data_IF_547560518525
#
_entry.id   IF_547560518525
#
_cell.length_a   1.000
_cell.length_b   1.000
_cell.length_c   1.000
_cell.angle_alpha   90.00
_cell.angle_beta   90.00
_cell.angle_gamma   90.00
#
_symmetry.space_group_name_H-M   'P 1'
#
loop_
_entity.id
_entity.type
_entity.pdbx_description
1 polymer ?
#
# COMPACT_ATOMS: atom_id res chain seq x y z
N UNK A 1 3.70 10.88 -3.61
CA UNK A 1 3.78 10.39 -4.83
C UNK A 1 4.77 9.18 -4.77
N UNK A 2 6.29 9.81 -4.69
CA UNK A 2 7.13 8.52 -4.68
C UNK A 2 7.32 7.51 -3.42
N UNK A 3 6.79 8.14 -2.49
CA UNK A 3 6.58 7.59 -0.76
C UNK A 3 5.30 6.23 -1.16
N UNK A 4 4.05 6.68 -1.42
CA UNK A 4 3.16 5.85 -1.49
C UNK A 4 2.80 4.91 -2.59
N UNK A 5 3.75 5.44 -3.83
CA UNK A 5 4.10 4.25 -4.66
C UNK A 5 4.75 2.92 -4.71
N UNK A 6 5.99 3.12 -3.86
CA UNK A 6 6.78 2.28 -2.99
C UNK A 6 6.05 1.06 -1.98
N UNK A 7 5.56 1.84 -1.02
CA UNK A 7 4.38 1.40 -0.47
C UNK A 7 3.78 0.10 -1.05
N UNK A 8 2.60 0.97 -1.95
CA UNK A 8 1.95 0.32 -2.83
C UNK A 8 2.34 -0.93 -3.66
N UNK A 9 3.82 -0.39 -4.30
CA UNK A 9 3.95 -1.77 -4.85
C UNK A 9 4.54 -3.00 -4.05
N UNK A 10 4.52 -2.71 -2.84
CA UNK A 10 4.93 -3.78 -1.65
C UNK A 10 3.22 -4.29 -1.58
N UNK A 11 1.97 -3.45 -1.06
CA UNK A 11 0.87 -4.09 -1.29
C UNK A 11 0.75 -5.35 -2.00
N UNK A 12 1.00 -4.54 -3.24
CA UNK A 12 0.67 -5.62 -4.73
C UNK A 12 1.09 -7.12 -4.89
N UNK A 13 2.45 -7.12 -4.03
CA UNK A 13 3.23 -8.55 -4.02
C UNK A 13 2.65 -9.09 -2.54
N UNK A 14 2.56 -8.27 -1.49
CA UNK A 14 1.97 -8.71 -0.37
C UNK A 14 0.06 -9.42 -0.54
N UNK A 15 -0.68 -9.44 -2.07
CA UNK A 15 -1.68 -9.57 -2.14
C UNK A 15 -1.47 -10.87 -3.37
N UNK A 16 -0.91 -10.17 -4.30
CA UNK A 16 -0.47 -11.08 -5.59
C UNK A 16 0.94 -11.18 -6.07
N UNK A 17 1.29 -12.47 -6.58
CA UNK A 17 1.81 -12.65 -7.03
C UNK A 17 2.72 -11.67 -8.30
N UNK A 18 3.97 -11.80 -9.07
CA UNK A 18 4.09 -10.64 -9.80
C UNK A 18 3.51 -11.02 -11.39
N UNK A 19 3.60 -12.25 -11.42
CA UNK A 19 2.44 -13.29 -12.19
C UNK A 19 1.26 -12.89 -12.68
N UNK A 20 0.38 -12.74 -11.19
CA UNK A 20 -1.03 -12.89 -11.35
C UNK A 20 -1.85 -12.12 -12.32
N UNK A 21 -2.56 -12.47 -12.92
CA UNK A 21 -3.58 -11.81 -13.82
C UNK A 21 -4.19 -10.52 -13.21
N UNK A 22 -4.50 -10.15 -11.16
CA UNK A 22 -4.82 -8.99 -11.05
C UNK A 22 -3.69 -7.86 -11.14
N UNK A 23 -2.14 -8.07 -11.53
CA UNK A 23 -1.82 -7.24 -11.55
C UNK A 23 -1.59 -6.26 -13.36
N UNK A 24 -2.29 -6.91 -13.75
CA UNK A 24 -2.61 -6.11 -15.04
C UNK A 24 -3.29 -4.75 -15.30
N UNK A 25 -2.88 -3.54 -15.90
CA UNK A 25 -4.09 -2.45 -15.53
C UNK A 25 -5.29 -2.36 -16.15
N UNK A 26 -5.63 -2.79 -17.24
CA UNK A 26 -6.94 -3.64 -17.83
C UNK A 26 -7.24 -5.14 -17.30
N UNK A 27 -8.56 -5.20 -16.24
CA UNK A 27 -8.53 -6.47 -15.73
C UNK A 27 -9.67 -7.14 -16.55
N UNK A 28 -9.39 -8.61 -16.58
CA UNK A 28 -10.59 -9.00 -17.05
C UNK A 28 -11.84 -9.78 -15.79
N UNK A 29 -12.65 -9.63 -15.37
CA UNK A 29 -13.15 -10.15 -14.27
C UNK A 29 -14.57 -11.30 -14.75
N UNK A 30 -14.28 -11.82 -16.32
CA UNK A 30 -15.17 -12.71 -16.39
C UNK A 30 -14.75 -13.84 -15.40
N UNK A 31 -16.74 -14.27 -14.72
CA UNK A 31 -16.05 -15.05 -13.59
C UNK A 31 -15.64 -15.05 -12.52
N UNK A 32 -15.37 -13.33 -11.91
CA UNK A 32 -14.19 -13.33 -10.73
C UNK A 32 -15.49 -12.26 -10.36
N UNK A 33 -15.18 -12.80 -8.89
CA UNK A 33 -16.57 -11.35 -7.80
C UNK A 33 -14.99 -9.97 -7.87
N UNK A 34 -15.34 -9.09 -8.02
CA UNK A 34 -14.81 -7.38 -8.02
C UNK A 34 -14.00 -7.19 -6.79
N UNK A 35 -14.68 -7.90 -5.60
CA UNK A 35 -14.08 -7.51 -4.64
C UNK A 35 -12.70 -8.47 -3.80
N UNK A 36 -12.90 -10.16 -4.79
CA UNK A 36 -11.58 -10.80 -4.57
C UNK A 36 -10.18 -9.85 -5.66
N UNK A 37 -10.84 -9.22 -6.80
CA UNK A 37 -9.55 -8.48 -7.32
C UNK A 37 -9.38 -7.07 -7.04
N UNK A 38 -9.75 -6.68 -6.15
CA UNK A 38 -9.88 -5.25 -5.80
C UNK A 38 -8.19 -5.17 -5.21
N UNK A 39 -7.47 -4.92 -5.53
CA UNK A 39 -6.32 -4.07 -4.95
C UNK A 39 -5.77 -2.68 -5.44
N UNK A 40 -4.31 -2.23 -4.91
CA UNK A 40 -3.97 -0.97 -5.60
C UNK A 40 -3.42 -0.99 -6.92
N UNK A 41 -3.27 -1.96 -7.53
CA UNK A 41 -2.88 -2.27 -8.88
C UNK A 41 -3.42 -1.12 -9.56
N UNK A 42 -4.65 -0.89 -10.05
CA UNK A 42 -5.22 -0.38 -10.71
C UNK A 42 -4.87 1.58 -10.59
N UNK A 43 -4.97 1.76 -9.16
CA UNK A 43 -4.49 2.70 -8.39
C UNK A 43 -2.96 3.32 -9.00
N UNK A 44 -1.74 2.41 -8.56
CA UNK A 44 -0.55 2.78 -9.29
C UNK A 44 -0.06 2.59 -10.06
N UNK A 45 -0.51 1.44 -11.25
CA UNK A 45 0.16 1.26 -12.52
C UNK A 45 -0.37 2.72 -13.05
N UNK A 46 -2.01 2.71 -12.66
CA UNK A 46 -2.64 3.82 -13.79
C UNK A 46 -2.16 5.33 -13.28
N UNK A 47 -1.74 5.75 -12.10
CA UNK A 47 -1.00 7.05 -11.50
C UNK A 47 0.19 6.83 -12.52
N UNK A 48 1.00 5.65 -12.48
CA UNK A 48 2.32 5.55 -13.18
C UNK A 48 2.30 5.49 -14.88
N UNK A 49 1.52 5.32 -15.17
CA UNK A 49 1.07 5.36 -17.25
C UNK A 49 0.54 6.83 -16.63
N UNK A 50 -0.01 7.66 -16.23
CA UNK A 50 -0.57 9.13 -16.23
C UNK A 50 0.36 9.42 -16.22
N UNK A 51 1.45 9.54 -14.83
CA UNK A 51 2.80 10.20 -14.57
C UNK A 51 3.88 9.97 -15.80
N UNK A 52 3.87 8.95 -16.09
CA UNK A 52 5.00 8.58 -17.59
C UNK A 52 4.80 9.56 -18.76
N UNK A 53 3.78 9.07 -19.07
CA UNK A 53 2.95 10.68 -20.42
C UNK A 53 3.37 11.78 -20.21
N UNK A 54 2.90 12.04 -18.77
CA UNK A 54 3.53 13.74 -18.73
C UNK A 54 4.84 13.96 -18.75
N UNK A 55 5.65 13.36 -18.57
CA UNK A 55 7.01 13.44 -18.31
C UNK A 55 7.55 13.39 -20.04
N UNK A 56 6.89 12.31 -20.30
CA UNK A 56 7.12 12.42 -21.90
C UNK A 56 6.42 13.78 -23.01
N UNK A 57 5.31 13.74 -22.82
CA UNK A 57 3.96 14.77 -23.45
C UNK A 57 4.96 16.56 -23.15
N UNK A 58 5.51 16.31 -22.05
CA UNK A 58 5.86 17.85 -22.21
C UNK A 58 5.61 18.54 -20.98
N UNK A 59 5.51 17.63 -19.81
CA UNK A 59 5.57 17.49 -18.10
C UNK A 59 4.12 18.68 -17.63
N UNK A 60 3.60 18.59 -16.45
CA UNK A 60 2.26 18.69 -15.47
C UNK A 60 1.81 20.17 -16.15
N UNK A 61 2.33 21.41 -16.73
CA UNK A 61 1.13 22.46 -17.41
C UNK A 61 0.69 21.62 -18.77
N UNK A 62 1.48 21.36 -19.82
CA UNK A 62 0.89 20.77 -20.72
C UNK A 62 -0.03 18.95 -21.05
N UNK A 63 0.26 18.63 -19.47
CA UNK A 63 -0.44 17.45 -19.37
C UNK A 63 -2.37 17.17 -18.54
N UNK A 64 -2.09 18.78 -18.22
CA UNK A 64 -3.02 19.41 -17.39
C UNK A 64 -4.31 19.95 -18.27
N UNK A 65 -4.03 20.43 -19.30
CA UNK A 65 -4.58 21.23 -20.28
C UNK A 65 -5.12 19.71 -20.98
N UNK A 66 -4.42 18.79 -21.33
CA UNK A 66 -5.16 17.63 -21.75
C UNK A 66 -6.17 16.93 -20.82
N UNK A 67 -5.91 16.67 -19.40
CA UNK A 67 -6.86 16.55 -18.39
C UNK A 67 -8.19 17.40 -18.62
N UNK A 68 -8.44 18.73 -18.49
CA UNK A 68 -9.48 19.81 -18.82
C UNK A 68 -10.18 19.26 -20.19
N UNK A 69 -9.25 18.76 -21.29
CA UNK A 69 -10.18 18.80 -22.30
C UNK A 69 -10.69 17.28 -22.40
N UNK A 70 -9.74 15.90 -21.69
CA UNK A 70 -10.72 15.11 -21.77
C UNK A 70 -12.33 14.77 -20.39
N UNK A 71 -11.39 15.20 -19.48
CA UNK A 71 -13.22 15.59 -18.42
C UNK A 71 -14.07 16.39 -19.48
N UNK A 72 -13.96 17.57 -19.73
CA UNK A 72 -14.85 18.15 -20.96
C UNK A 72 -15.60 17.37 -21.50
N UNK A 73 -14.66 16.48 -22.34
CA UNK A 73 -15.45 15.48 -23.85
C UNK A 73 -16.28 14.22 -23.47
N UNK A 74 -15.44 13.91 -21.96
CA UNK A 74 -16.36 12.87 -21.48
C UNK A 74 -17.19 12.96 -20.25
N UNK A 75 -17.33 13.89 -20.40
CA UNK A 75 -18.64 14.69 -19.61
C UNK A 75 -19.45 13.89 -19.20
N UNK A 76 -20.33 13.52 -18.16
CA UNK A 76 -21.47 12.48 -18.64
C UNK A 76 -21.88 11.64 -19.26
N UNK A 77 -20.43 10.56 -19.49
CA UNK A 77 -20.22 9.39 -20.34
C UNK A 77 -19.74 8.30 -19.90
N UNK A 78 -20.05 7.11 -19.92
CA UNK A 78 -19.65 6.02 -19.46
C UNK A 78 -18.34 5.92 -20.93
N UNK A 79 -16.68 5.14 -20.71
CA UNK A 79 -15.70 4.86 -21.27
C UNK A 79 -14.89 4.01 -21.07
N UNK A 80 -14.81 3.29 -22.01
CA UNK A 80 -13.29 2.37 -21.66
C UNK A 80 -12.32 2.72 -22.18
N UNK A 81 -10.35 2.18 -21.91
CA UNK A 81 -9.52 2.91 -21.62
C UNK A 81 -9.17 2.63 -23.16
N UNK A 82 -9.86 2.01 -24.26
CA UNK A 82 -9.74 2.03 -25.59
C UNK A 82 -10.15 3.32 -25.89
N UNK A 83 -11.47 3.67 -25.47
CA UNK A 83 -11.30 5.28 -25.77
C UNK A 83 -10.49 6.29 -25.39
N UNK A 84 -10.31 6.24 -24.54
CA UNK A 84 -9.23 6.96 -23.57
C UNK A 84 -8.03 6.87 -24.78
N UNK A 85 -7.89 6.04 -24.74
CA UNK A 85 -6.18 6.00 -25.16
C UNK A 85 -6.64 6.48 -27.12
N UNK A 86 -7.62 6.53 -27.51
CA UNK A 86 -8.19 7.31 -28.95
C UNK A 86 -7.69 8.62 -28.82
N UNK A 87 -8.94 9.18 -27.69
CA UNK A 87 -8.67 10.85 -27.54
C UNK A 87 -7.74 11.20 -27.31
N UNK A 88 -6.50 10.66 -26.27
CA UNK A 88 -5.13 10.76 -26.32
C UNK A 88 -4.40 10.96 -27.35
N UNK A 89 -4.95 10.05 -28.15
CA UNK A 89 -3.71 10.47 -29.86
C UNK A 89 -4.53 11.74 -30.49
N UNK A 90 -5.42 11.55 -30.36
CA UNK A 90 -6.77 12.58 -31.16
C UNK A 90 -6.27 13.86 -30.84
N UNK A 91 -5.92 14.22 -29.18
CA UNK A 91 -5.33 15.66 -28.62
C UNK A 91 -4.24 15.82 -28.95
N UNK A 92 -3.26 15.28 -28.80
CA UNK A 92 -1.50 14.60 -28.66
C UNK A 92 -1.31 14.76 -30.35
N UNK A 93 -2.31 15.05 -31.21
CA UNK A 93 -1.81 14.52 -32.39
C UNK A 93 -0.66 15.48 -33.16
N UNK A 94 -0.36 16.57 -32.29
CA UNK A 94 1.17 17.18 -32.90
C UNK A 94 2.26 16.38 -32.43
N UNK A 95 2.33 15.24 -31.57
CA UNK A 95 3.21 14.47 -30.45
C UNK A 95 3.06 12.95 -30.99
N UNK A 96 2.30 12.40 -32.17
CA UNK A 96 1.98 11.07 -32.18
C UNK A 96 3.64 10.67 -32.17
N UNK A 97 4.62 11.27 -33.11
CA UNK A 97 5.70 10.23 -32.97
C UNK A 97 6.24 10.24 -31.75
N UNK A 98 6.07 10.71 -30.28
CA UNK A 98 6.34 10.33 -29.36
C UNK A 98 4.89 9.01 -28.71
N UNK A 99 3.77 9.34 -28.75
CA UNK A 99 2.95 8.56 -29.03
C UNK A 99 3.37 6.92 -28.31
N UNK A 100 3.88 6.87 -30.26
CA UNK A 100 3.74 5.64 -31.38
C UNK A 100 5.29 4.68 -30.36
N UNK A 101 6.29 5.78 -29.34
CA UNK A 101 7.20 5.19 -28.65
C UNK A 101 6.78 4.07 -27.41
N UNK A 102 5.62 4.40 -27.64
CA UNK A 102 4.80 4.01 -25.83
C UNK A 102 4.35 2.74 -26.07
N UNK A 103 5.11 1.93 -25.27
CA UNK A 103 3.97 0.35 -25.52
C UNK A 103 2.94 0.11 -24.40
N UNK A 104 1.61 0.33 -25.13
CA UNK A 104 0.38 0.63 -24.43
C UNK A 104 0.05 -0.88 -24.23
N UNK A 105 0.27 -1.73 -25.01
CA UNK A 105 0.03 -3.27 -24.82
C UNK A 105 0.98 -3.79 -23.57
N UNK A 106 1.81 -3.60 -23.44
CA UNK A 106 2.77 -3.89 -21.97
C UNK A 106 2.02 -2.82 -20.83
N UNK A 107 1.71 -1.66 -21.00
CA UNK A 107 0.95 -0.84 -19.67
C UNK A 107 -0.29 -1.68 -19.51
N UNK A 108 -0.76 -2.05 -20.28
CA UNK A 108 -2.33 -2.13 -20.27
C UNK A 108 -2.60 -4.39 -19.69
N UNK A 109 -1.81 -5.09 -20.17
CA UNK A 109 -1.62 -5.90 -20.52
C UNK A 109 -1.01 -6.61 -19.75
N UNK A 110 0.22 -6.47 -19.66
CA UNK A 110 1.66 -7.05 -18.79
C UNK A 110 1.30 -7.18 -17.48
N UNK A 111 1.54 -8.37 -16.70
CA UNK A 111 1.63 -8.81 -15.29
C UNK A 111 2.91 -7.86 -15.03
N UNK A 112 3.10 -7.99 -13.39
CA UNK A 112 3.80 -7.45 -12.96
C UNK A 112 3.82 -6.21 -12.93
N UNK A 113 5.29 -5.54 -12.13
CA UNK A 113 5.55 -3.79 -12.28
C UNK A 113 4.53 -2.95 -13.97
N UNK A 114 4.50 -1.73 -13.77
CA UNK A 114 5.05 -1.10 -15.12
C UNK A 114 6.36 -1.41 -15.74
N UNK A 115 6.21 -1.11 -17.15
CA UNK A 115 7.44 -1.41 -18.39
C UNK A 115 8.30 -0.27 -18.02
N UNK A 116 7.94 0.66 -17.61
CA UNK A 116 8.85 1.93 -17.50
C UNK A 116 8.72 2.59 -16.47
N UNK A 117 9.68 3.28 -15.55
CA UNK A 117 9.47 3.42 -13.76
C UNK A 117 9.63 5.25 -14.89
N UNK A 118 9.03 5.83 -14.34
CA UNK A 118 8.52 7.66 -14.10
C UNK A 118 9.75 8.13 -13.62
N UNK A 119 10.42 8.87 -13.57
CA UNK A 119 11.16 9.91 -13.16
C UNK A 119 11.04 10.41 -11.76
N UNK A 120 11.01 10.21 -10.34
CA UNK A 120 10.66 10.79 -9.36
C UNK A 120 11.81 11.18 -8.75
N UNK A 121 10.95 12.65 -8.07
CA UNK A 121 11.82 13.27 -7.03
C UNK A 121 12.41 12.69 -6.28
N UNK A 122 13.47 12.91 -5.65
CA UNK A 122 13.91 12.51 -4.40
C UNK A 122 14.20 12.78 -3.07
N UNK A 123 13.37 14.13 -2.94
CA UNK A 123 13.98 15.48 -1.68
C UNK A 123 12.88 14.70 -0.54
N UNK A 124 12.33 14.26 -1.18
CA UNK A 124 11.48 13.81 0.57
C UNK A 124 11.88 12.02 0.77
N UNK A 125 12.86 11.41 0.41
CA UNK A 125 13.19 10.26 0.63
C UNK A 125 14.38 10.31 1.29
N UNK A 126 15.12 11.50 1.12
CA UNK A 126 17.15 11.73 1.35
C UNK A 126 16.53 11.68 2.58
N UNK A 127 15.90 12.46 3.53
CA UNK A 127 15.67 12.34 4.61
C UNK A 127 14.99 10.81 5.56
N UNK A 128 14.51 10.28 4.80
CA UNK A 128 13.71 9.17 5.31
C UNK A 128 15.42 8.30 5.73
N UNK A 129 15.72 7.96 4.02
CA UNK A 129 16.67 7.04 4.61
C UNK A 129 17.78 7.02 4.97
N UNK A 130 18.24 8.63 5.57
CA UNK A 130 19.33 9.24 6.74
C UNK A 130 18.86 8.64 7.60
N UNK A 131 17.79 9.11 8.01
CA UNK A 131 16.84 8.76 9.66
C UNK A 131 17.18 7.18 9.69
N UNK A 132 16.60 6.21 8.47
CA UNK A 132 16.54 4.24 8.44
C UNK A 132 18.32 4.08 8.84
N UNK A 133 19.34 4.39 7.85
CA UNK A 133 20.75 4.67 8.17
C UNK A 133 21.01 4.67 9.82
N UNK A 134 20.92 5.92 9.65
CA UNK A 134 21.38 6.39 11.54
C UNK A 134 20.73 5.11 12.23
N UNK A 135 19.28 4.37 12.54
CA UNK A 135 19.19 3.45 13.00
C UNK A 135 19.47 1.91 12.97
N UNK A 136 19.83 1.32 11.50
CA UNK A 136 20.24 0.31 11.28
C UNK A 136 21.08 0.36 11.72
N UNK A 137 22.49 1.21 11.91
CA UNK A 137 23.95 1.44 11.64
C UNK A 137 23.81 1.42 13.68
N UNK A 138 23.00 2.29 14.05
CA UNK A 138 23.21 2.48 15.81
C UNK A 138 23.29 1.25 16.67
N UNK A 139 24.31 0.78 17.79
CA UNK A 139 23.89 0.07 18.64
C UNK A 139 23.26 0.29 19.83
N UNK A 140 23.38 -0.23 20.88
CA UNK A 140 22.22 -0.03 22.02
C UNK A 140 22.86 1.71 22.54
N UNK A 141 24.31 1.94 22.80
CA UNK A 141 24.67 3.09 23.17
C UNK A 141 24.50 4.29 22.54
N UNK A 142 24.72 4.31 20.81
CA UNK A 142 23.93 4.90 20.07
C UNK A 142 22.72 5.29 19.64
N UNK A 143 21.85 4.59 20.22
CA UNK A 143 20.42 4.48 20.09
C UNK A 143 20.06 5.38 21.08
N UNK A 144 20.26 5.50 22.33
CA UNK A 144 19.88 6.55 23.51
C UNK A 144 20.33 7.64 23.23
N UNK A 145 20.82 8.12 21.64
CA UNK A 145 21.50 9.43 21.92
C UNK A 145 20.71 10.35 20.52
N UNK A 146 19.69 8.95 19.94
CA UNK A 146 19.40 9.53 19.05
C UNK A 146 17.75 10.19 19.17
N UNK A 147 17.55 11.31 18.83
CA UNK A 147 16.79 12.54 19.25
C UNK A 147 15.19 12.05 18.17
N UNK A 148 14.05 12.89 19.05
CA UNK A 148 12.95 12.81 18.46
C UNK A 148 12.76 13.44 17.31
N UNK A 149 13.68 14.90 17.20
CA UNK A 149 12.96 15.94 16.36
C UNK A 149 13.49 15.73 14.66
N UNK A 150 14.30 14.87 14.91
CA UNK A 150 13.89 14.70 13.17
C UNK A 150 13.16 13.83 12.55
N UNK A 151 12.18 12.61 12.95
CA UNK A 151 11.37 12.18 12.98
C UNK A 151 9.94 12.79 13.23
N UNK A 152 9.90 13.88 14.06
CA UNK A 152 8.52 14.41 14.55
C UNK A 152 8.89 15.61 13.56
N UNK A 153 9.91 16.33 12.95
CA UNK A 153 9.81 17.51 12.38
C UNK A 153 9.57 16.51 10.59
N UNK A 154 9.59 15.64 10.37
CA UNK A 154 9.13 14.80 9.26
C UNK A 154 7.39 14.47 9.05
N UNK A 155 7.29 14.87 7.57
CA UNK A 155 6.04 14.73 7.26
C UNK A 155 5.29 13.65 7.43
N UNK A 156 3.71 13.22 7.82
CA UNK A 156 3.24 11.94 7.80
C UNK A 156 4.20 10.60 6.85
N UNK A 157 3.74 11.52 5.59
CA UNK A 157 4.27 10.11 4.41
C UNK A 157 5.38 9.83 4.53
N UNK A 158 6.49 11.05 5.34
CA UNK A 158 7.99 10.50 5.39
C UNK A 158 7.95 9.74 6.79
N UNK A 159 7.39 10.01 7.82
CA UNK A 159 7.19 8.74 8.58
C UNK A 159 6.91 7.44 8.67
N UNK A 160 5.76 7.12 7.40
CA UNK A 160 5.70 6.17 6.75
C UNK A 160 6.60 5.64 6.11
N UNK A 161 7.03 6.29 5.30
CA UNK A 161 8.46 5.65 4.35
C UNK A 161 9.31 5.13 5.18
N UNK A 162 9.83 5.86 5.81
CA UNK A 162 10.82 5.70 7.13
C UNK A 162 10.46 4.18 8.19
N UNK A 163 9.29 4.03 8.15
CA UNK A 163 8.89 2.47 9.37
C UNK A 163 8.59 1.52 7.96
N UNK A 164 8.13 1.89 6.38
CA UNK A 164 8.33 0.93 5.56
C UNK A 164 9.89 0.64 5.19
N UNK A 165 10.52 1.55 4.95
CA UNK A 165 12.42 0.89 5.00
C UNK A 165 12.57 -0.08 6.38
N UNK A 166 12.72 0.45 7.32
CA UNK A 166 12.59 -0.30 8.77
C UNK A 166 12.02 -1.63 8.32
N UNK A 167 10.81 -1.76 7.68
CA UNK A 167 9.80 -2.84 7.67
C UNK A 167 10.48 -3.89 6.75
N UNK A 168 11.30 -3.39 5.34
CA UNK A 168 11.59 -3.65 4.30
C UNK A 168 12.97 -4.66 4.81
N UNK A 169 13.80 -3.92 5.47
CA UNK A 169 15.33 -4.48 6.13
C UNK A 169 14.79 -6.04 6.43
N UNK A 170 16.27 -7.02 5.80
CA UNK A 170 16.36 -8.06 5.95
C UNK A 170 17.82 -7.88 6.55
N UNK A 171 18.04 -9.18 7.79
CA UNK A 171 17.46 -9.65 8.66
C UNK A 171 16.39 -8.80 9.74
N UNK A 172 15.00 -9.12 9.98
CA UNK A 172 14.18 -7.96 11.13
C UNK A 172 14.97 -7.28 12.05
N UNK A 173 14.61 -6.96 12.69
CA UNK A 173 14.97 -5.75 13.57
C UNK A 173 15.40 -6.68 14.85
N UNK A 174 15.96 -6.35 15.56
CA UNK A 174 16.25 -6.83 17.14
C UNK A 174 15.46 -5.97 18.28
N UNK A 175 14.77 -6.34 18.81
CA UNK A 175 13.69 -6.20 20.08
C UNK A 175 14.38 -5.14 20.54
N UNK A 176 15.15 -4.92 20.63
CA UNK A 176 16.23 -3.89 21.66
C UNK A 176 15.73 -2.69 21.07
N UNK A 177 16.08 -2.88 19.65
CA UNK A 177 16.23 -2.13 18.88
C UNK A 177 14.24 -1.18 18.31
N UNK A 178 13.49 -2.16 18.43
CA UNK A 178 12.24 -1.91 18.39
C UNK A 178 11.75 -1.38 19.89
N UNK A 179 11.99 -1.66 20.71
CA UNK A 179 12.00 -0.90 22.38
C UNK A 179 12.09 0.74 22.49
N UNK A 180 14.08 0.82 21.79
CA UNK A 180 14.16 2.26 21.79
C UNK A 180 13.31 2.83 20.80
N UNK A 181 13.17 2.81 19.20
CA UNK A 181 12.25 3.74 18.41
C UNK A 181 11.30 3.86 19.22
N UNK A 182 10.81 2.67 20.04
CA UNK A 182 8.89 2.88 20.80
C UNK A 182 8.99 4.35 21.99
N UNK A 183 10.17 3.93 22.69
CA UNK A 183 10.41 4.83 23.57
C UNK A 183 10.99 6.42 22.84
N UNK A 184 11.81 6.85 21.80
CA UNK A 184 11.88 8.11 21.26
C UNK A 184 11.00 8.79 20.78
N UNK A 185 10.13 7.75 19.95
CA UNK A 185 8.77 8.43 19.27
C UNK A 185 7.49 8.05 19.62
N UNK A 186 7.40 7.15 20.43
CA UNK A 186 6.44 7.06 21.38
C UNK A 186 5.19 6.43 20.35
N UNK A 187 5.52 5.53 19.24
CA UNK A 187 4.55 4.84 18.17
C UNK A 187 3.59 3.57 18.75
N UNK A 188 3.49 3.07 19.93
CA UNK A 188 2.58 2.70 20.65
C UNK A 188 1.54 3.46 21.15
N UNK A 189 1.72 4.67 21.14
CA UNK A 189 0.22 6.13 21.30
C UNK A 189 -0.12 7.06 20.49
N UNK A 190 0.71 6.47 19.08
CA UNK A 190 0.47 7.28 17.70
C UNK A 190 -1.00 7.25 17.33
N UNK A 191 -1.99 8.51 17.60
CA UNK A 191 -2.90 8.69 16.82
C UNK A 191 -3.40 8.28 15.53
N UNK A 192 -2.14 8.73 14.35
CA UNK A 192 -2.50 8.25 13.19
C UNK A 192 -1.97 6.64 12.98
N UNK A 193 -3.48 6.70 12.32
CA UNK A 193 -3.70 5.00 12.14
C UNK A 193 -3.02 4.52 11.11
N UNK A 194 -2.17 5.13 10.53
CA UNK A 194 -1.43 4.33 8.70
C UNK A 194 0.00 4.20 9.50
N UNK A 195 0.37 5.28 10.62
CA UNK A 195 2.22 5.08 11.51
C UNK A 195 1.64 4.18 12.16
N UNK A 196 0.78 3.72 13.00
CA UNK A 196 0.43 2.29 13.61
C UNK A 196 0.25 1.60 13.14
N UNK A 197 -0.70 1.42 12.32
CA UNK A 197 -0.31 0.07 11.25
C UNK A 197 1.08 -0.26 10.77
N UNK A 198 1.82 0.48 10.51
CA UNK A 198 3.13 0.27 9.80
C UNK A 198 3.95 0.10 10.74
N UNK A 199 3.59 0.51 11.99
CA UNK A 199 4.47 0.13 13.57
C UNK A 199 4.51 -1.18 13.92
N UNK A 200 2.91 -1.45 13.71
CA UNK A 200 2.17 -2.50 14.60
C UNK A 200 3.09 -4.35 13.58
N UNK A 201 2.85 -3.90 11.82
CA UNK A 201 3.64 -4.78 10.99
C UNK A 201 5.09 -4.65 11.41
N UNK A 202 5.59 -3.84 11.36
CA UNK A 202 7.50 -4.01 11.37
C UNK A 202 7.91 -5.01 13.21
N UNK A 203 6.51 -4.97 14.03
CA UNK A 203 7.25 -5.13 15.46
C UNK A 203 6.33 -6.70 15.26
N UNK A 204 5.26 -7.13 14.51
CA UNK A 204 5.44 -8.40 14.56
C UNK A 204 6.45 -9.00 13.25
N UNK A 205 6.54 -8.55 12.10
CA UNK A 205 7.83 -8.99 11.63
C UNK A 205 8.89 -9.89 12.16
N UNK A 206 8.94 -8.78 12.98
CA UNK A 206 10.26 -9.30 14.26
C UNK A 206 9.72 -9.94 15.33
N UNK A 207 8.67 -10.65 15.13
CA UNK A 207 8.18 -11.16 16.92
C UNK A 207 8.34 -10.34 17.86
N UNK A 208 7.67 -9.55 18.06
CA UNK A 208 7.93 -8.63 19.26
C UNK A 208 6.53 -8.69 20.09
N UNK A 209 6.51 -9.58 21.17
CA UNK A 209 5.52 -10.02 21.84
C UNK A 209 4.84 -8.49 21.83
N UNK A 210 5.16 -7.74 23.30
CA UNK A 210 4.44 -6.53 23.61
C UNK A 210 3.47 -6.18 22.65
N UNK A 211 3.70 -5.82 21.54
CA UNK A 211 2.76 -5.91 20.45
C UNK A 211 1.54 -6.01 20.24
N UNK A 212 1.66 -7.40 20.81
CA UNK A 212 0.28 -8.41 20.46
C UNK A 212 -0.82 -7.82 21.00
N UNK A 213 -0.76 -7.45 22.39
CA UNK A 213 -2.19 -6.53 22.69
C UNK A 213 -2.58 -5.27 21.37
N UNK A 214 -1.35 -4.34 21.74
CA UNK A 214 -1.82 -3.05 20.75
C UNK A 214 -2.21 -3.37 19.25
N UNK A 215 -1.59 -4.47 18.58
CA UNK A 215 -2.30 -5.11 17.34
C UNK A 215 -4.13 -5.43 17.65
N UNK A 216 -3.73 -6.22 18.52
CA UNK A 216 -5.17 -6.41 19.30
C UNK A 216 -6.29 -5.60 19.37
N UNK A 217 -5.98 -4.54 19.77
CA UNK A 217 -7.04 -3.53 20.06
C UNK A 217 -7.33 -2.39 18.63
N UNK A 218 -6.39 -2.65 18.00
CA UNK A 218 -6.31 -2.04 16.53
C UNK A 218 -6.93 -2.53 15.96
N UNK A 219 -6.93 -4.05 15.91
CA UNK A 219 -8.08 -4.33 14.89
C UNK A 219 -9.41 -4.18 15.44
N UNK A 220 -9.27 -4.27 16.58
CA UNK A 220 -10.92 -4.01 17.55
C UNK A 220 -11.30 -2.87 16.99
N UNK A 221 -10.89 -1.84 17.48
CA UNK A 221 -11.27 -0.34 17.26
C UNK A 221 -11.59 -0.28 15.75
N UNK A 222 -10.95 -0.19 14.72
CA UNK A 222 -11.07 -0.09 13.29
C UNK A 222 -11.62 -0.96 12.60
N UNK A 223 -12.43 -0.77 11.35
CA UNK A 223 -13.37 -1.87 10.73
C UNK A 223 -12.79 -1.74 9.43
N UNK A 224 -11.85 -1.16 8.83
CA UNK A 224 -11.08 -0.99 7.50
C UNK A 224 -10.49 -1.93 6.74
N UNK A 225 -10.61 -2.60 5.75
CA UNK A 225 -10.21 -3.74 5.41
C UNK A 225 -8.42 -3.43 5.13
N UNK A 226 -7.75 -1.90 4.44
CA UNK A 226 -6.77 -1.81 4.18
C UNK A 226 -5.81 -2.03 5.93
N UNK A 227 -6.59 -1.92 6.93
CA UNK A 227 -6.09 -1.80 8.33
C UNK A 227 -5.83 -3.32 8.92
N UNK A 228 -7.32 -4.44 9.00
CA UNK A 228 -7.64 -5.22 9.72
C UNK A 228 -7.04 -6.75 8.88
N UNK A 229 -6.88 -6.53 7.37
CA UNK A 229 -6.72 -7.34 6.81
C UNK A 229 -5.49 -7.51 7.06
N UNK A 230 -4.52 -7.01 7.01
CA UNK A 230 -2.90 -7.32 6.85
C UNK A 230 -2.59 -7.98 8.01
N UNK A 231 -2.87 -6.79 8.95
CA UNK A 231 -2.82 -7.33 10.93
C UNK A 231 -3.01 -8.58 11.26
N UNK A 232 -4.26 -8.91 10.68
CA UNK A 232 -4.83 -10.45 10.72
C UNK A 232 -3.83 -11.17 10.39
N UNK A 233 -3.66 -11.52 8.98
CA UNK A 233 -2.43 -12.04 8.19
C UNK A 233 -1.25 -12.70 9.00
N UNK A 234 -0.46 -11.47 9.34
CA UNK A 234 0.35 -11.30 10.23
C UNK A 234 0.23 -11.59 11.31
N UNK A 235 -0.55 -11.43 12.05
CA UNK A 235 -0.80 -12.15 13.46
C UNK A 235 -1.06 -13.22 13.52
N UNK A 236 -1.39 -14.48 12.52
CA UNK A 236 -2.37 -15.51 12.73
C UNK A 236 -0.75 -16.55 11.92
N UNK A 237 -0.04 -15.76 10.96
CA UNK A 237 1.32 -16.12 10.84
C UNK A 237 1.69 -16.58 11.75
N UNK A 238 2.13 -15.72 12.63
CA UNK A 238 2.86 -15.89 13.97
C UNK A 238 2.39 -16.65 15.11
N UNK A 239 3.04 -18.09 15.52
CA UNK A 239 2.14 -18.91 16.65
C UNK A 239 1.88 -18.53 17.77
N UNK A 240 2.69 -17.55 18.57
CA UNK A 240 2.66 -17.16 19.59
C UNK A 240 1.23 -15.93 19.74
N UNK A 241 0.87 -15.27 18.44
CA UNK A 241 -0.28 -14.75 18.60
C UNK A 241 -1.13 -15.27 17.71
N UNK A 242 -1.56 -16.22 17.25
CA UNK A 242 -2.77 -16.96 16.44
C UNK A 242 -3.57 -17.28 17.25
N UNK A 243 -4.04 -17.61 18.51
CA UNK A 243 -4.33 -18.12 19.19
C UNK A 243 -5.73 -17.16 19.99
N UNK A 244 -4.80 -15.97 20.13
CA UNK A 244 -5.03 -14.58 20.02
C UNK A 244 -6.34 -13.89 19.27
N UNK A 245 -5.41 -14.26 18.54
CA UNK A 245 -5.82 -13.22 17.09
C UNK A 245 -7.50 -13.99 16.60
N UNK A 246 -7.39 -15.56 16.94
CA UNK A 246 -8.96 -15.86 16.45
C UNK A 246 -10.07 -15.49 17.16
N UNK A 247 -9.46 -15.90 18.56
CA UNK A 247 -10.49 -15.85 19.32
C UNK A 247 -10.91 -14.40 20.07
N UNK A 248 -9.94 -13.16 19.32
CA UNK A 248 -10.90 -11.40 19.29
C UNK A 248 -11.49 -12.05 17.96
N UNK A 249 -11.17 -12.41 16.93
CA UNK A 249 -12.09 -12.49 15.53
C UNK A 249 -13.65 -12.70 16.02
N UNK A 250 -13.45 -13.59 16.46
CA UNK A 250 -14.72 -14.93 16.95
C UNK A 250 -15.79 -13.59 17.65
N UNK A 251 -15.17 -12.93 18.91
CA UNK A 251 -15.83 -12.29 19.85
C UNK A 251 -16.52 -10.82 19.09
N UNK A 252 -15.37 -10.21 18.06
CA UNK A 252 -15.82 -8.74 17.46
C UNK A 252 -16.38 -9.23 16.18
N UNK A 253 -16.64 -10.06 15.26
CA UNK A 253 -16.87 -10.84 13.94
C UNK A 253 -18.85 -10.22 14.21
N UNK A 254 -19.29 -10.12 15.00
CA UNK A 254 -20.83 -9.68 14.94
C UNK A 254 -21.05 -8.24 14.88
N UNK A 255 -19.81 -7.30 15.16
CA UNK A 255 -20.01 -6.10 15.12
C UNK A 255 -19.36 -5.16 14.30
N UNK A 256 -18.55 -6.36 12.80
CA UNK A 256 -18.21 -6.20 11.88
C UNK A 256 -18.62 -5.93 10.92
N UNK A 257 -18.83 -5.06 9.63
CA UNK A 257 -18.67 -4.78 8.55
C UNK A 257 -18.79 -6.49 8.01
N UNK A 258 -20.19 -6.77 6.88
CA UNK A 258 -20.06 -8.28 6.72
C UNK A 258 -19.12 -8.64 5.45
N UNK A 259 -18.75 -7.85 4.74
CA UNK A 259 -17.77 -7.69 3.97
C UNK A 259 -16.02 -8.18 4.75
N UNK A 260 -15.88 -7.47 5.68
CA UNK A 260 -14.90 -7.13 6.53
C UNK A 260 -14.61 -8.53 6.72
N UNK A 261 -16.05 -8.76 7.32
CA UNK A 261 -16.08 -10.15 8.55
C UNK A 261 -15.40 -11.54 7.56
N UNK A 262 -15.97 -11.42 6.56
CA UNK A 262 -15.70 -12.56 5.30
C UNK A 262 -14.41 -12.19 4.82
N UNK A 263 -13.82 -11.59 4.48
CA UNK A 263 -12.58 -11.27 4.05
C UNK A 263 -11.60 -11.68 5.21
N UNK A 264 -11.77 -11.57 6.18
CA UNK A 264 -11.24 -12.00 7.30
C UNK A 264 -11.09 -13.49 7.83
N UNK A 265 -12.49 -14.02 7.64
CA UNK A 265 -12.48 -15.12 7.91
C UNK A 265 -12.11 -16.23 6.94
N UNK A 266 -11.81 -15.64 5.69
CA UNK A 266 -11.60 -16.61 4.72
C UNK A 266 -9.65 -16.46 4.70
N UNK A 267 -9.04 -15.28 5.45
CA UNK A 267 -7.91 -15.31 5.38
C UNK A 267 -7.39 -16.08 6.89
N UNK A 268 -8.27 -16.31 7.85
CA UNK A 268 -8.08 -17.05 9.15
C UNK A 268 -8.69 -18.75 8.58
N UNK A 269 -8.71 -19.11 7.37
CA UNK A 269 -9.41 -20.68 7.07
C UNK A 269 -10.36 -20.73 7.64
N UNK A 270 -11.35 -20.07 8.19
CA UNK A 270 -12.78 -20.66 9.12
C UNK A 270 -13.95 -20.75 8.19
N UNK A 271 -14.22 -21.70 7.82
CA UNK A 271 -15.21 -22.40 7.08
C UNK A 271 -16.48 -21.49 7.96
N UNK A 272 -17.72 -20.87 6.85
CA UNK A 272 -18.60 -20.87 7.61
C UNK A 272 -19.29 -22.15 7.90
N UNK A 273 -19.74 -21.88 9.18
CA UNK A 273 -21.19 -22.67 9.41
C UNK A 273 -21.97 -22.27 8.71
N UNK A 274 -22.62 -22.42 7.28
CA UNK A 274 -23.40 -22.36 6.83
C UNK A 274 -25.04 -21.39 7.86
N UNK A 275 -24.83 -20.48 7.42
CA UNK A 275 -25.82 -19.86 7.38
C UNK A 275 -26.25 -19.10 6.33
N UNK A 276 -27.17 -19.09 5.39
CA UNK A 276 -27.83 -18.81 4.62
C UNK A 276 -28.82 -17.09 5.20
N UNK A 277 -27.98 -16.30 4.82
CA UNK A 277 -28.99 -14.63 4.94
C UNK A 277 -30.28 -14.85 3.72
N UNK A 278 -31.33 -15.20 4.25
CA UNK A 278 -31.74 -15.14 3.02
C UNK A 278 -32.13 -13.84 2.91
N UNK A 279 -32.25 -13.25 1.40
CA UNK A 279 -32.49 -11.97 1.10
C UNK A 279 -34.00 -11.69 1.47
#
# INVERSE_FOLDING_TARGET
>A
MYIERKICGQLVYEQFTPTHQFTKLIQDHTNVDPDVAFSCVPYEKGSALLFYLEQKLGGAEVFEEYLRDYLTTFAHKAIDSYQWKKHLFEYFHDKRDILNTIDFDAWFHAVGMPPEKPDYGQSMVVACEALFKQWIEANEEQATKITADAFKSMQPLQQIEFLSQLWQHDPPLEHWKLAALNEVYGLNDSENCEILLNWIRLCIKAKWEPIIEKAISFVSSQGRLKYCRPVYRDLIAWPAAKTRARDNYIQTRSTMHPITAEMIAKDLHMRHSTHTVCF
#
